data_IF_693306648190
#
_entry.id   IF_693306648190
#
_cell.length_a   1.000
_cell.length_b   1.000
_cell.length_c   1.000
_cell.angle_alpha   90.00
_cell.angle_beta   90.00
_cell.angle_gamma   90.00
#
_symmetry.space_group_name_H-M   'P 1'
#
loop_
_entity.id
_entity.type
_entity.pdbx_description
1 polymer ?
#
# COMPACT_ATOMS: atom_id res chain seq x y z
N UNK A 1 10.78 -1.92 -10.84
CA UNK A 1 11.67 -0.85 -9.90
C UNK A 1 12.07 -1.48 -8.49
N UNK A 2 12.91 -1.68 -8.59
CA UNK A 2 13.17 -1.77 -7.20
C UNK A 2 12.61 -0.87 -5.62
N UNK A 3 12.33 -0.88 -4.53
CA UNK A 3 12.07 -0.06 -3.39
C UNK A 3 12.87 -0.67 -2.38
N UNK A 4 12.91 -0.05 -1.72
CA UNK A 4 14.08 0.29 0.02
C UNK A 4 13.17 0.71 1.22
N UNK A 5 12.82 -0.39 1.94
CA UNK A 5 12.84 0.64 3.06
C UNK A 5 14.01 1.53 3.84
N UNK A 6 13.11 2.32 5.01
CA UNK A 6 14.39 3.51 5.58
C UNK A 6 15.57 2.88 6.19
N UNK A 7 14.88 1.76 7.32
CA UNK A 7 16.03 0.77 7.79
C UNK A 7 17.11 0.15 7.17
N UNK A 8 16.54 0.02 5.57
CA UNK A 8 16.92 -1.04 4.85
C UNK A 8 16.64 -2.54 5.03
N UNK A 9 15.75 -2.91 5.75
CA UNK A 9 15.96 -4.21 5.87
C UNK A 9 14.50 -4.66 5.56
N UNK A 10 14.27 -4.29 4.78
CA UNK A 10 13.37 -4.78 3.24
C UNK A 10 13.40 -4.14 1.95
N UNK A 11 13.57 -4.78 0.88
CA UNK A 11 13.64 -4.59 -0.26
C UNK A 11 12.75 -5.23 -1.01
N UNK A 12 11.83 -4.49 -1.79
CA UNK A 12 10.91 -4.73 -2.53
C UNK A 12 11.34 -4.63 -4.00
N UNK A 13 9.84 -5.63 -4.78
CA UNK A 13 9.68 -4.98 -6.19
C UNK A 13 8.92 -5.73 -6.94
N UNK A 14 7.77 -5.21 -7.46
CA UNK A 14 6.68 -5.77 -8.25
C UNK A 14 7.20 -6.98 -9.32
N UNK A 15 7.38 -8.07 -9.32
CA UNK A 15 7.85 -8.85 -9.91
C UNK A 15 6.77 -9.71 -11.04
N UNK A 16 6.97 -9.65 -11.96
CA UNK A 16 5.99 -10.01 -13.64
C UNK A 16 6.32 -11.79 -12.87
N UNK A 17 4.63 -11.88 -13.00
CA UNK A 17 5.04 -13.36 -12.55
C UNK A 17 4.58 -14.53 -14.01
N UNK A 18 6.25 -15.38 -14.19
CA UNK A 18 5.78 -16.62 -15.42
C UNK A 18 5.43 -17.89 -14.71
N UNK A 19 4.80 -18.97 -16.03
CA UNK A 19 4.35 -20.03 -15.16
C UNK A 19 5.59 -20.94 -14.35
N UNK A 20 4.95 -21.39 -13.90
CA UNK A 20 5.72 -22.08 -12.74
C UNK A 20 7.15 -21.66 -11.41
N UNK A 21 6.09 -20.94 -10.77
CA UNK A 21 6.53 -19.67 -9.99
C UNK A 21 7.84 -19.02 -10.05
N UNK A 22 7.76 -18.51 -11.22
CA UNK A 22 9.14 -18.11 -12.21
C UNK A 22 9.08 -16.44 -12.29
N UNK A 23 9.84 -15.24 -11.33
CA UNK A 23 9.72 -13.91 -11.44
C UNK A 23 10.38 -13.12 -12.15
N UNK A 24 10.00 -12.06 -12.55
CA UNK A 24 10.87 -11.41 -13.55
C UNK A 24 11.33 -10.32 -12.64
N UNK A 25 12.80 -10.21 -12.65
CA UNK A 25 13.63 -9.27 -12.00
C UNK A 25 14.04 -7.87 -12.78
N UNK A 26 13.95 -7.82 -14.41
CA UNK A 26 14.21 -7.01 -15.07
C UNK A 26 14.70 -7.94 -16.10
N UNK A 27 15.29 -6.98 -17.11
CA UNK A 27 15.83 -7.16 -18.28
C UNK A 27 16.81 -7.73 -18.43
N UNK A 28 17.41 -8.63 -19.85
CA UNK A 28 18.80 -9.28 -20.02
C UNK A 28 18.24 -10.13 -21.00
N UNK A 29 19.42 -10.78 -22.02
CA UNK A 29 19.88 -11.51 -23.11
C UNK A 29 18.40 -11.57 -24.17
N UNK A 30 18.08 -9.91 -24.52
CA UNK A 30 16.83 -9.72 -25.14
C UNK A 30 15.50 -9.90 -24.69
N UNK A 31 15.27 -10.53 -23.40
CA UNK A 31 13.89 -10.58 -22.44
C UNK A 31 13.86 -10.09 -21.43
N UNK A 32 13.08 -10.69 -20.82
CA UNK A 32 12.95 -10.66 -19.56
C UNK A 32 14.47 -11.46 -18.51
N UNK A 33 14.83 -11.50 -17.72
CA UNK A 33 15.43 -11.93 -16.80
C UNK A 33 14.38 -12.46 -15.55
N UNK A 34 14.44 -14.15 -15.46
CA UNK A 34 13.70 -14.64 -14.58
C UNK A 34 14.66 -15.61 -13.33
N UNK A 35 14.28 -15.41 -12.21
CA UNK A 35 14.51 -16.18 -11.35
C UNK A 35 13.23 -17.34 -10.49
N UNK A 36 13.54 -18.57 -9.23
CA UNK A 36 12.91 -19.01 -9.19
C UNK A 36 13.02 -18.75 -7.76
N UNK A 37 12.26 -18.51 -6.40
CA UNK A 37 12.61 -18.81 -5.02
C UNK A 37 11.43 -19.82 -4.54
N UNK A 38 12.10 -20.54 -3.44
CA UNK A 38 11.41 -21.61 -2.76
C UNK A 38 10.22 -20.75 -2.12
N UNK A 39 9.54 -21.70 -1.86
CA UNK A 39 7.90 -21.80 -1.35
C UNK A 39 8.16 -21.66 -0.37
N UNK A 40 7.68 -21.09 0.53
CA UNK A 40 7.65 -20.94 2.41
C UNK A 40 8.10 -20.00 3.21
N UNK A 41 7.67 -19.58 4.57
CA UNK A 41 7.97 -18.67 5.24
C UNK A 41 9.18 -18.11 5.12
N UNK A 42 10.09 -17.13 5.55
CA UNK A 42 10.69 -16.34 6.14
C UNK A 42 11.62 -15.85 4.39
N UNK A 43 12.66 -15.45 4.28
CA UNK A 43 13.44 -14.63 3.32
C UNK A 43 13.29 -15.73 2.24
N UNK A 44 13.22 -14.80 0.50
CA UNK A 44 13.18 -15.42 -0.31
C UNK A 44 14.48 -15.89 -0.60
N UNK A 45 14.21 -16.80 -0.76
CA UNK A 45 15.54 -18.15 -1.36
C UNK A 45 15.96 -18.44 -2.93
N UNK A 46 16.77 -18.20 -3.57
CA UNK A 46 16.89 -18.49 -4.75
C UNK A 46 16.89 -20.06 -5.22
N UNK A 47 16.10 -20.42 -5.64
CA UNK A 47 16.29 -21.66 -6.23
C UNK A 47 16.70 -22.05 -7.58
N UNK A 48 17.53 -23.05 -8.59
CA UNK A 48 18.07 -22.96 -9.53
C UNK A 48 18.88 -22.00 -10.33
N UNK A 49 18.74 -21.89 -11.19
CA UNK A 49 20.15 -20.63 -12.31
C UNK A 49 18.70 -19.36 -12.44
N UNK A 50 19.91 -18.47 -12.86
CA UNK A 50 19.05 -17.22 -13.80
C UNK A 50 18.70 -17.88 -14.98
N UNK A 51 17.59 -17.57 -15.39
CA UNK A 51 17.34 -17.38 -16.65
C UNK A 51 17.11 -16.05 -17.47
N UNK A 52 17.79 -16.27 -18.43
CA UNK A 52 18.02 -14.98 -19.75
C UNK A 52 16.98 -14.81 -20.47
N UNK A 53 16.62 -13.55 -21.18
CA UNK A 53 16.33 -13.86 -22.51
C UNK A 53 14.77 -14.37 -22.70
N UNK A 54 14.11 -14.65 -21.47
CA UNK A 54 12.79 -15.79 -21.63
C UNK A 54 11.82 -14.14 -22.30
N UNK A 55 10.70 -14.54 -22.79
CA UNK A 55 10.16 -14.17 -23.32
C UNK A 55 8.98 -13.48 -22.23
N UNK A 56 9.26 -12.20 -22.52
CA UNK A 56 8.30 -11.68 -21.74
C UNK A 56 6.76 -11.56 -21.54
N UNK A 57 5.86 -11.91 -23.01
CA UNK A 57 4.58 -12.54 -23.04
C UNK A 57 4.11 -13.32 -22.75
N UNK A 58 5.18 -14.67 -22.17
CA UNK A 58 4.44 -15.66 -21.21
C UNK A 58 3.97 -15.04 -19.82
N UNK A 59 4.47 -13.28 -19.11
CA UNK A 59 4.00 -13.49 -18.04
C UNK A 59 2.43 -13.65 -17.78
N UNK A 60 2.47 -14.19 -16.51
CA UNK A 60 0.42 -14.63 -16.64
C UNK A 60 -0.27 -13.00 -15.36
N UNK A 61 0.47 -12.55 -14.48
CA UNK A 61 0.24 -11.48 -13.94
C UNK A 61 1.66 -10.71 -13.29
N UNK A 62 1.31 -10.00 -12.21
CA UNK A 62 2.22 -9.07 -11.65
C UNK A 62 2.03 -9.17 -10.29
N UNK A 63 3.08 -9.08 -9.11
CA UNK A 63 2.67 -9.20 -7.77
C UNK A 63 3.70 -8.22 -6.76
N UNK A 64 3.99 -7.82 -6.03
CA UNK A 64 4.80 -7.74 -4.96
C UNK A 64 5.46 -8.91 -4.42
N UNK A 65 6.82 -8.67 -4.46
CA UNK A 65 7.69 -9.56 -3.89
C UNK A 65 8.60 -8.49 -2.73
N UNK A 66 9.25 -9.19 -1.32
CA UNK A 66 10.17 -8.60 -0.67
C UNK A 66 11.26 -9.41 -0.26
N UNK A 67 12.29 -9.65 -0.28
CA UNK A 67 13.45 -9.84 0.47
C UNK A 67 13.47 -10.65 1.83
N UNK A 68 12.12 -10.12 2.70
CA UNK A 68 12.09 -10.78 4.06
C UNK A 68 11.44 -12.06 3.81
N UNK A 69 10.49 -11.93 2.39
CA UNK A 69 9.76 -13.36 1.73
C UNK A 69 8.33 -12.86 1.96
N UNK A 70 8.02 -11.50 1.94
CA UNK A 70 6.71 -11.33 2.29
C UNK A 70 6.39 -11.33 0.42
N UNK A 71 4.94 -11.58 -0.27
CA UNK A 71 4.69 -12.24 -1.29
C UNK A 71 3.16 -11.82 -1.63
N UNK A 72 2.82 -10.69 -2.51
CA UNK A 72 2.11 -9.43 -2.39
C UNK A 72 0.47 -10.40 -2.93
N UNK A 73 -0.69 -9.73 -2.98
CA UNK A 73 -1.50 -10.58 -4.00
C UNK A 73 -1.11 -10.24 -5.41
N UNK A 74 -1.64 -11.07 -6.18
CA UNK A 74 -1.43 -11.85 -7.99
C UNK A 74 -2.48 -10.46 -8.42
N UNK A 75 -2.02 -9.98 -9.20
CA UNK A 75 -2.42 -9.01 -10.44
C UNK A 75 -2.41 -10.13 -11.28
N UNK A 76 -3.67 -10.35 -11.83
CA UNK A 76 -3.78 -11.77 -12.85
C UNK A 76 -4.04 -11.30 -14.41
N UNK A 77 -3.03 -11.01 -15.30
CA UNK A 77 -3.13 -10.45 -16.52
C UNK A 77 -4.37 -11.27 -17.22
N UNK A 78 -5.13 -10.49 -18.04
CA UNK A 78 -6.17 -10.93 -18.50
C UNK A 78 -6.06 -10.81 -20.33
N UNK A 79 -6.60 -11.81 -21.09
CA UNK A 79 -6.56 -11.90 -22.65
C UNK A 79 -7.19 -10.73 -22.94
N UNK A 80 -8.22 -10.20 -22.41
CA UNK A 80 -9.13 -8.96 -23.23
C UNK A 80 -9.19 -7.71 -22.37
N UNK A 81 -9.22 -6.74 -23.17
CA UNK A 81 -9.52 -5.06 -22.14
C UNK A 81 -10.97 -5.83 -21.53
N UNK A 82 -12.46 -6.34 -21.95
CA UNK A 82 -13.51 -6.14 -21.36
C UNK A 82 -13.19 -7.19 -20.20
N UNK A 83 -12.25 -7.92 -20.10
CA UNK A 83 -12.02 -8.79 -19.08
C UNK A 83 -11.60 -7.98 -17.82
N UNK A 84 -10.88 -6.49 -17.77
CA UNK A 84 -9.76 -5.35 -17.30
C UNK A 84 -10.93 -4.80 -15.99
N UNK A 85 -10.61 -5.04 -14.39
CA UNK A 85 -11.20 -4.90 -13.56
C UNK A 85 -10.23 -4.88 -12.29
N UNK A 86 -9.49 -3.74 -12.34
CA UNK A 86 -8.13 -2.99 -11.64
C UNK A 86 -8.87 -3.75 -9.77
N UNK A 87 -10.00 -3.22 -9.21
CA UNK A 87 -10.49 -3.44 -8.48
C UNK A 87 -10.64 -4.45 -7.81
N UNK A 88 -10.15 -5.59 -8.75
CA UNK A 88 -10.18 -6.61 -8.10
C UNK A 88 -9.22 -7.88 -8.71
N UNK A 89 -8.24 -6.37 -9.48
CA UNK A 89 -6.31 -7.31 -9.94
C UNK A 89 -6.49 -7.80 -11.34
N UNK A 90 -7.92 -7.58 -12.25
CA UNK A 90 -7.59 -8.17 -13.54
C UNK A 90 -7.17 -7.02 -14.44
N UNK A 91 -5.85 -7.11 -15.10
CA UNK A 91 -5.04 -6.02 -15.72
C UNK A 91 -4.83 -6.47 -17.41
N UNK A 92 -5.40 -5.98 -18.30
CA UNK A 92 -5.44 -6.20 -19.65
C UNK A 92 -4.15 -5.00 -20.11
N UNK A 93 -3.31 -5.80 -20.31
CA UNK A 93 -1.59 -5.11 -21.09
C UNK A 93 -1.44 -6.30 -21.80
N UNK A 94 -1.29 -5.09 -23.36
CA UNK A 94 -0.81 -5.68 -25.09
C UNK A 94 0.16 -5.42 -24.94
N UNK A 95 0.24 -6.77 -25.79
CA UNK A 95 1.48 -7.63 -25.87
C UNK A 95 2.46 -6.54 -26.13
N UNK A 96 2.21 -5.62 -27.40
CA UNK A 96 3.10 -4.83 -28.49
C UNK A 96 3.78 -3.85 -27.33
N UNK A 97 3.46 -3.26 -25.93
CA UNK A 97 3.93 -2.42 -25.14
C UNK A 97 4.99 -2.68 -24.37
N UNK A 98 5.41 -4.54 -24.51
CA UNK A 98 6.54 -4.62 -23.34
C UNK A 98 6.83 -6.38 -23.78
N UNK A 99 8.23 -6.13 -24.04
CA UNK A 99 8.85 -7.30 -24.55
C UNK A 99 9.38 -8.22 -23.38
N UNK A 100 9.66 -7.40 -22.15
CA UNK A 100 9.82 -8.00 -20.62
C UNK A 100 9.04 -8.04 -19.71
N UNK A 101 7.72 -7.97 -19.90
CA UNK A 101 6.92 -8.52 -19.34
C UNK A 101 6.41 -7.44 -17.95
N UNK A 102 7.32 -6.01 -17.76
CA UNK A 102 7.19 -5.46 -16.90
C UNK A 102 5.55 -4.82 -16.34
N UNK A 103 5.10 -4.60 -15.36
CA UNK A 103 3.46 -4.15 -15.01
C UNK A 103 3.82 -2.53 -15.34
N UNK A 104 2.23 -2.78 -15.76
CA UNK A 104 1.66 -0.99 -16.26
C UNK A 104 2.04 -0.14 -15.09
N UNK A 105 2.03 0.93 -15.30
CA UNK A 105 2.33 2.22 -14.21
C UNK A 105 1.43 2.48 -12.78
N UNK A 106 -0.19 1.78 -12.84
CA UNK A 106 -1.01 2.05 -12.74
C UNK A 106 -0.89 0.61 -11.67
N UNK A 107 -0.33 -0.85 -12.04
CA UNK A 107 -0.15 -1.70 -11.18
C UNK A 107 0.82 -1.42 -10.57
N UNK A 108 1.97 -1.05 -11.25
CA UNK A 108 3.54 -1.06 -10.32
C UNK A 108 2.91 0.07 -9.15
N UNK A 109 2.01 0.85 -9.58
CA UNK A 109 1.75 1.59 -8.41
C UNK A 109 0.64 1.03 -7.26
N UNK A 110 -0.10 0.21 -7.47
CA UNK A 110 -0.96 -0.51 -6.86
C UNK A 110 -0.04 -1.37 -5.73
N UNK A 111 1.08 -2.40 -6.42
CA UNK A 111 2.24 -3.39 -5.89
C UNK A 111 2.98 -2.32 -4.82
N UNK A 112 3.33 -0.94 -5.12
CA UNK A 112 3.77 -0.36 -4.37
C UNK A 112 3.29 -0.20 -3.48
N UNK A 113 2.12 -0.01 -3.16
CA UNK A 113 0.89 0.39 -2.32
C UNK A 113 0.99 -0.76 -1.04
N UNK A 114 0.40 -1.77 -2.08
CA UNK A 114 0.65 -3.26 -1.10
C UNK A 114 2.02 -3.50 -0.09
N UNK A 115 3.02 -3.10 -1.12
CA UNK A 115 4.46 -3.32 -0.52
C UNK A 115 4.77 -2.55 0.62
N UNK A 116 3.93 -1.24 0.30
CA UNK A 116 4.46 -0.38 1.94
C UNK A 116 3.18 -0.11 3.02
N UNK A 117 1.90 -1.32 2.76
CA UNK A 117 1.28 -1.74 3.79
C UNK A 117 1.99 -2.92 4.61
N UNK A 118 2.97 -3.80 3.74
CA UNK A 118 2.88 -4.72 4.09
C UNK A 118 3.91 -4.71 5.48
N UNK A 119 4.86 -3.32 5.26
CA UNK A 119 6.16 -3.07 6.15
C UNK A 119 5.63 -2.57 7.65
N UNK A 120 4.42 -2.08 7.87
CA UNK A 120 3.80 -1.92 8.95
C UNK A 120 3.89 -3.07 10.10
N UNK A 121 4.30 -3.33 10.94
CA UNK A 121 3.92 -4.06 12.44
C UNK A 121 2.35 -4.04 12.47
N UNK A 122 1.41 -4.96 12.88
CA UNK A 122 0.34 -4.55 13.33
C UNK A 122 -0.20 -4.00 14.16
N UNK A 123 1.22 -3.78 15.36
CA UNK A 123 0.82 -2.72 16.63
C UNK A 123 0.91 -1.29 15.46
N UNK A 124 1.85 -1.15 15.20
CA UNK A 124 1.72 0.39 14.53
C UNK A 124 0.39 0.60 13.70
N UNK A 125 0.01 -0.27 12.96
CA UNK A 125 -1.31 -0.34 12.42
C UNK A 125 -2.59 0.37 13.29
N UNK A 126 -2.36 -0.63 14.34
CA UNK A 126 -3.47 -0.36 14.99
C UNK A 126 -3.29 1.35 16.05
N UNK A 127 -1.98 1.36 16.22
CA UNK A 127 -2.05 3.15 16.67
C UNK A 127 -2.14 3.44 15.78
N UNK A 128 -2.19 3.67 14.76
CA UNK A 128 -2.30 5.01 13.18
C UNK A 128 -3.90 4.96 13.08
N UNK A 129 -4.45 3.60 13.62
CA UNK A 129 -5.97 3.81 13.07
C UNK A 129 -6.88 4.16 14.21
N UNK A 130 -6.08 4.33 15.84
CA UNK A 130 -6.61 4.62 17.06
C UNK A 130 -6.33 6.46 16.67
N UNK A 131 -5.06 6.66 16.47
CA UNK A 131 -4.56 8.06 15.84
C UNK A 131 -5.77 8.53 15.02
N UNK A 132 -6.00 8.04 13.56
CA UNK A 132 -7.42 8.89 13.30
C UNK A 132 -8.59 8.97 13.59
N UNK A 133 -9.26 7.58 14.59
CA UNK A 133 -10.47 7.66 15.06
C UNK A 133 -10.47 9.25 16.19
N UNK A 134 -9.15 9.73 17.25
CA UNK A 134 -8.65 10.40 18.01
C UNK A 134 -9.12 12.02 17.17
N UNK A 135 -8.51 11.39 16.43
CA UNK A 135 -8.40 13.41 14.98
C UNK A 135 -9.73 13.37 15.12
N UNK A 136 -10.74 12.39 14.24
CA UNK A 136 -11.73 12.32 13.74
C UNK A 136 -12.98 12.58 14.90
N UNK A 137 -12.37 12.34 16.02
CA UNK A 137 -13.24 12.62 17.52
C UNK A 137 -13.26 14.13 18.21
N UNK A 138 -11.66 14.42 17.57
CA UNK A 138 -10.98 15.94 17.95
C UNK A 138 -12.04 16.75 17.16
N UNK A 139 -12.26 16.42 15.98
CA UNK A 139 -12.81 17.44 14.98
C UNK A 139 -14.53 17.40 14.64
N UNK A 140 -15.07 16.42 16.01
CA UNK A 140 -16.57 16.24 16.02
C UNK A 140 -16.68 16.87 17.76
N UNK A 141 -15.88 16.53 18.34
CA UNK A 141 -16.07 17.24 19.46
C UNK A 141 -16.13 19.29 19.06
N UNK A 142 -15.48 19.32 18.27
CA UNK A 142 -14.81 20.97 17.93
C UNK A 142 -16.09 21.44 17.32
N UNK A 143 -16.57 20.21 16.55
CA UNK A 143 -17.87 20.75 15.57
C UNK A 143 -19.05 20.85 16.55
N UNK A 144 -18.99 20.32 17.78
CA UNK A 144 -20.38 20.16 18.90
C UNK A 144 -20.11 21.77 19.72
N UNK A 145 -18.88 22.05 19.74
CA UNK A 145 -18.79 23.10 20.57
C UNK A 145 -18.54 24.06 20.03
N UNK A 146 -17.88 24.84 18.62
CA UNK A 146 -19.02 25.54 17.88
C UNK A 146 -20.62 25.74 17.65
N UNK A 147 -21.26 24.77 17.62
CA UNK A 147 -22.80 24.72 17.77
C UNK A 147 -22.96 25.12 19.22
N UNK A 148 -22.51 24.62 19.99
CA UNK A 148 -23.45 25.07 21.37
C UNK A 148 -22.73 26.69 22.17
N UNK A 149 -21.41 27.05 21.06
CA UNK A 149 -21.00 28.94 21.30
C UNK A 149 -21.81 29.12 20.41
N UNK A 150 -22.59 29.17 19.05
CA UNK A 150 -23.35 29.39 18.65
C UNK A 150 -25.66 29.62 19.08
N UNK A 151 -25.34 28.61 19.87
CA UNK A 151 -26.34 29.32 20.66
C UNK A 151 -26.16 29.43 22.28
N UNK A 152 -25.38 30.28 22.18
CA UNK A 152 -24.57 31.12 22.96
C UNK A 152 -24.37 30.46 24.60
N UNK A 153 -24.22 29.12 24.63
CA UNK A 153 -23.49 28.44 26.00
C UNK A 153 -21.89 29.08 26.37
N UNK A 154 -22.17 29.28 27.65
CA UNK A 154 -20.90 29.72 28.33
C UNK A 154 -19.78 28.77 27.92
N UNK A 155 -18.62 29.02 28.09
CA UNK A 155 -17.23 28.21 28.31
C UNK A 155 -17.30 27.43 29.38
N UNK A 156 -18.00 27.85 30.86
CA UNK A 156 -18.22 27.44 31.81
C UNK A 156 -18.93 25.90 31.41
N UNK A 157 -20.24 25.92 30.75
CA UNK A 157 -20.94 25.04 30.54
C UNK A 157 -20.20 23.71 30.02
N UNK A 158 -19.69 24.42 28.31
CA UNK A 158 -18.79 23.57 27.85
C UNK A 158 -18.00 22.72 28.63
N UNK A 159 -17.15 22.95 29.33
CA UNK A 159 -16.11 22.80 30.29
C UNK A 159 -16.38 21.73 30.67
N UNK A 160 -17.30 21.92 31.73
CA UNK A 160 -18.13 21.36 32.41
C UNK A 160 -18.46 19.53 32.23
N UNK A 161 -19.41 20.04 30.80
CA UNK A 161 -19.68 18.72 29.76
C UNK A 161 -18.37 17.59 29.45
N UNK A 162 -17.70 18.31 29.49
CA UNK A 162 -16.23 17.51 28.46
C UNK A 162 -15.12 17.14 29.94
N UNK A 163 -15.38 17.76 30.92
CA UNK A 163 -14.52 17.04 32.23
C UNK A 163 -13.60 18.29 31.98
N UNK A 164 -13.41 19.42 31.52
CA UNK A 164 -12.48 20.28 31.69
C UNK A 164 -12.36 21.67 32.54
N UNK A 165 -11.66 22.33 32.97
CA UNK A 165 -11.85 24.19 32.81
C UNK A 165 -12.31 24.73 32.42
N UNK A 166 -13.06 25.63 32.88
CA UNK A 166 -13.43 26.48 32.26
C UNK A 166 -12.57 27.21 31.16
N UNK A 167 -11.18 27.86 31.64
CA UNK A 167 -10.30 28.32 31.14
C UNK A 167 -9.32 27.25 30.08
N UNK A 168 -9.11 26.39 30.21
CA UNK A 168 -8.78 24.86 29.40
C UNK A 168 -9.78 24.69 28.11
N UNK A 169 -10.98 25.26 28.71
CA UNK A 169 -11.92 25.32 27.35
C UNK A 169 -11.95 26.51 26.07
N UNK A 170 -12.05 27.35 27.42
CA UNK A 170 -11.45 28.89 26.89
C UNK A 170 -10.08 28.68 25.74
N UNK A 171 -9.01 28.39 26.04
CA UNK A 171 -7.66 28.45 25.26
C UNK A 171 -7.56 27.29 24.44
N UNK A 172 -8.25 26.45 24.41
CA UNK A 172 -8.30 25.48 23.58
C UNK A 172 -9.21 25.52 22.35
N UNK A 173 -10.54 26.20 22.59
CA UNK A 173 -11.19 26.18 21.48
C UNK A 173 -11.97 27.98 20.88
N UNK A 174 -11.23 29.12 21.98
CA UNK A 174 -11.72 30.25 21.57
C UNK A 174 -11.34 30.58 20.26
N UNK A 175 -10.25 30.40 19.51
CA UNK A 175 -9.34 30.62 18.51
C UNK A 175 -9.62 29.53 17.24
N UNK A 176 -10.58 29.10 17.57
CA UNK A 176 -10.85 27.86 16.54
C UNK A 176 -12.66 28.23 16.33
N UNK A 177 -13.61 28.81 17.19
CA UNK A 177 -14.45 29.39 17.13
C UNK A 177 -14.95 30.64 17.10
N UNK A 178 -14.06 30.86 16.74
CA UNK A 178 -13.83 33.22 16.62
C UNK A 178 -14.47 33.19 15.42
#
# INVERSE_FOLDING_TARGET
MGWQSDDGSHEGWDAPVFPGDRYGLGSGGGGALVRRYAPGPGPLREVGDLEEGVDGHAVTGWRGLCSCGWRGPLWVRVSTGAEEDTDVRRVWWGLDANPYGDAPADVEAGIFTEWRAHLEPPALAAVRAAAREAAAAADRLTAAVRAARADRRSWADIGAMVGITRQSAYERWSRITG
#
